data_IF_865668508646
#
_entry.id   IF_865668508646
#
_cell.length_a   1.000
_cell.length_b   1.000
_cell.length_c   1.000
_cell.angle_alpha   90.00
_cell.angle_beta   90.00
_cell.angle_gamma   90.00
#
_symmetry.space_group_name_H-M   'P 1'
#
loop_
_entity.id
_entity.type
_entity.pdbx_description
1 polymer ?
#
# COMPACT_ATOMS: atom_id res chain seq x y z
N UNK A 1 20.81 21.40 40.10
CA UNK A 1 19.96 20.14 40.12
C UNK A 1 20.61 19.54 38.45
N UNK A 2 21.49 19.69 37.66
CA UNK A 2 22.24 19.62 36.60
C UNK A 2 23.44 18.52 37.41
N UNK A 3 24.32 19.27 38.32
CA UNK A 3 25.95 18.50 39.05
C UNK A 3 24.95 17.09 40.15
N UNK A 4 23.71 17.09 40.36
CA UNK A 4 23.32 15.71 40.32
C UNK A 4 22.95 14.88 39.85
N UNK A 5 22.17 15.15 38.57
CA UNK A 5 22.43 14.32 37.74
C UNK A 5 23.06 13.79 36.86
N UNK A 6 24.54 14.51 36.80
CA UNK A 6 26.21 13.72 36.73
C UNK A 6 26.79 13.11 36.75
N UNK A 7 26.58 13.71 38.55
CA UNK A 7 26.96 12.22 39.45
C UNK A 7 26.13 10.94 39.53
N UNK A 8 24.93 11.18 39.36
CA UNK A 8 24.35 10.07 39.09
C UNK A 8 24.04 8.87 38.10
N UNK A 9 24.65 10.10 37.22
CA UNK A 9 25.73 8.96 35.74
C UNK A 9 26.55 8.43 35.29
N UNK A 10 27.65 9.41 36.39
CA UNK A 10 28.57 8.47 36.50
C UNK A 10 28.71 7.65 37.66
N UNK A 11 27.92 7.75 38.47
CA UNK A 11 28.06 6.15 39.35
C UNK A 11 27.47 4.99 38.54
N UNK A 12 26.27 5.19 37.98
CA UNK A 12 25.67 4.44 37.00
C UNK A 12 26.74 3.76 35.93
N UNK A 13 27.58 4.37 35.70
CA UNK A 13 28.38 4.11 34.73
C UNK A 13 29.57 3.10 35.22
N UNK A 14 29.96 3.94 36.54
CA UNK A 14 31.17 3.02 37.54
C UNK A 14 30.66 1.61 37.80
N UNK A 15 29.20 1.67 38.31
CA UNK A 15 28.68 0.31 37.96
C UNK A 15 28.61 -0.92 37.57
N UNK A 16 27.83 -0.28 35.89
CA UNK A 16 27.99 -0.97 35.11
C UNK A 16 29.69 -1.88 34.34
N UNK A 17 30.80 -0.93 34.91
CA UNK A 17 31.92 -1.41 34.45
C UNK A 17 32.49 -2.53 35.25
N UNK A 18 31.96 -1.97 36.68
CA UNK A 18 32.33 -3.17 37.53
C UNK A 18 31.89 -4.34 37.64
N UNK A 19 30.50 -4.21 37.32
CA UNK A 19 29.64 -5.57 37.42
C UNK A 19 28.87 -6.21 36.05
N UNK A 20 29.29 -5.43 34.82
CA UNK A 20 28.63 -6.01 34.13
C UNK A 20 27.37 -5.32 33.82
N UNK A 21 26.48 -5.32 32.71
CA UNK A 21 25.14 -4.70 32.65
C UNK A 21 24.48 -5.85 32.79
N UNK A 22 23.67 -5.67 33.79
CA UNK A 22 22.24 -6.84 34.40
C UNK A 22 21.47 -6.26 33.51
N UNK A 23 20.88 -7.67 33.67
CA UNK A 23 19.27 -7.89 32.65
C UNK A 23 18.88 -7.05 32.69
N UNK A 24 18.40 -6.05 31.58
CA UNK A 24 17.27 -5.16 31.77
C UNK A 24 17.59 -3.29 31.93
N UNK A 25 18.77 -3.68 32.40
CA UNK A 25 19.22 -1.99 31.79
C UNK A 25 19.15 -2.08 30.68
N UNK A 26 19.08 -0.37 30.32
CA UNK A 26 19.19 0.26 29.05
C UNK A 26 20.95 0.32 28.46
N UNK A 27 20.59 0.33 27.23
CA UNK A 27 21.97 -0.22 26.29
C UNK A 27 21.90 1.87 26.43
N UNK A 28 23.62 2.13 26.52
CA UNK A 28 24.20 3.45 26.31
C UNK A 28 22.78 4.27 24.88
N UNK A 29 23.04 3.09 23.41
CA UNK A 29 22.25 3.38 22.52
C UNK A 29 20.96 3.41 22.52
N UNK A 30 19.73 3.36 23.92
CA UNK A 30 18.59 3.24 24.47
C UNK A 30 18.63 4.59 24.78
N UNK A 31 19.90 4.89 25.84
CA UNK A 31 19.51 5.84 26.55
C UNK A 31 19.99 7.72 25.48
N UNK A 32 20.69 7.17 24.51
CA UNK A 32 20.85 8.39 22.97
C UNK A 32 19.75 8.72 22.63
N UNK A 33 19.16 7.22 22.02
CA UNK A 33 17.82 7.54 21.49
C UNK A 33 16.55 8.07 22.53
N UNK A 34 16.49 7.61 23.92
CA UNK A 34 15.28 8.59 24.69
C UNK A 34 15.86 9.75 24.61
N UNK A 35 17.17 10.40 24.38
CA UNK A 35 17.61 12.07 24.64
C UNK A 35 17.15 12.57 23.47
N UNK A 36 17.35 11.61 22.27
CA UNK A 36 17.51 12.31 21.05
C UNK A 36 15.56 12.78 20.49
N UNK A 37 15.01 11.92 21.71
CA UNK A 37 13.69 12.04 21.05
C UNK A 37 12.94 11.66 20.13
N UNK A 38 13.64 10.75 19.40
CA UNK A 38 13.33 9.94 17.83
C UNK A 38 13.00 8.66 18.63
N UNK A 39 11.43 8.91 18.76
CA UNK A 39 10.67 8.15 19.30
C UNK A 39 10.13 6.65 18.29
N UNK A 40 9.96 7.15 17.14
CA UNK A 40 10.29 5.65 16.06
C UNK A 40 11.37 4.66 16.28
N UNK A 41 12.94 5.61 16.32
CA UNK A 41 14.17 5.01 15.94
C UNK A 41 13.76 3.55 17.85
N UNK A 42 13.83 4.81 18.75
CA UNK A 42 13.80 4.48 20.02
C UNK A 42 12.93 2.44 20.54
N UNK A 43 11.38 2.96 19.64
CA UNK A 43 10.88 2.30 19.70
C UNK A 43 11.09 0.84 18.38
N UNK A 44 11.76 1.19 17.56
CA UNK A 44 12.58 0.09 16.47
C UNK A 44 13.47 -0.71 17.75
N UNK A 45 14.20 0.43 17.91
CA UNK A 45 15.43 -0.38 19.04
C UNK A 45 14.82 -1.56 19.76
N UNK A 46 14.19 -0.55 20.94
CA UNK A 46 13.57 -1.75 21.97
C UNK A 46 12.67 -2.98 21.29
N UNK A 47 12.00 -3.11 20.59
CA UNK A 47 11.87 -3.98 19.81
C UNK A 47 12.71 -5.09 19.57
N UNK A 48 13.50 -4.76 18.39
CA UNK A 48 14.63 -5.63 18.11
C UNK A 48 15.29 -6.41 19.29
N UNK A 49 15.77 -5.39 20.51
CA UNK A 49 16.32 -5.80 21.70
C UNK A 49 15.39 -6.96 22.08
N UNK A 50 13.71 -7.02 22.45
CA UNK A 50 13.02 -8.10 23.22
C UNK A 50 13.03 -9.26 22.20
N UNK A 51 13.25 -8.47 20.68
CA UNK A 51 13.06 -10.20 19.86
C UNK A 51 14.15 -11.27 19.83
N UNK A 52 15.70 -10.49 19.97
CA UNK A 52 17.08 -10.82 20.18
C UNK A 52 17.01 -11.46 21.37
N UNK A 53 16.47 -10.76 22.87
CA UNK A 53 16.58 -11.70 23.90
C UNK A 53 14.72 -12.83 24.02
N UNK A 54 13.96 -12.75 23.38
CA UNK A 54 13.08 -13.87 24.19
C UNK A 54 12.60 -14.54 22.96
N UNK A 55 12.75 -13.94 21.57
CA UNK A 55 12.63 -15.26 20.41
C UNK A 55 11.01 -15.12 20.22
N UNK A 56 10.34 -14.45 20.94
CA UNK A 56 8.54 -14.47 21.55
C UNK A 56 8.35 -13.62 20.48
N UNK A 57 6.96 -13.78 20.74
CA UNK A 57 5.89 -12.91 19.44
C UNK A 57 5.99 -11.18 20.08
N UNK A 58 6.26 -9.86 19.54
CA UNK A 58 6.55 -9.11 20.41
C UNK A 58 4.89 -8.21 20.45
N UNK A 59 4.67 -7.39 21.80
CA UNK A 59 3.58 -7.05 22.03
C UNK A 59 2.75 -6.25 20.51
N UNK A 60 1.46 -6.36 20.82
CA UNK A 60 0.48 -5.72 20.00
C UNK A 60 1.19 -4.46 19.13
N UNK A 61 1.75 -3.46 19.89
CA UNK A 61 2.45 -2.22 18.97
C UNK A 61 3.25 -2.69 18.37
N UNK A 62 4.45 -3.01 18.70
CA UNK A 62 5.49 -3.49 18.21
C UNK A 62 5.62 -4.32 16.91
N UNK A 63 4.29 -5.24 16.90
CA UNK A 63 3.98 -5.98 15.79
C UNK A 63 3.44 -4.83 14.53
N UNK A 64 2.46 -3.68 14.83
CA UNK A 64 2.14 -2.98 13.75
C UNK A 64 3.10 -2.07 13.23
N UNK A 65 4.04 -1.36 14.42
CA UNK A 65 4.65 -0.91 13.69
C UNK A 65 6.07 -1.78 12.77
N UNK A 66 6.64 -3.11 12.77
CA UNK A 66 7.08 -3.83 11.94
C UNK A 66 6.37 -4.09 10.83
N UNK A 67 4.91 -3.96 10.58
CA UNK A 67 3.84 -4.43 9.55
C UNK A 67 3.73 -3.11 8.96
N UNK A 68 3.85 -1.95 9.46
CA UNK A 68 4.28 -0.51 8.67
C UNK A 68 5.65 -0.50 8.04
N UNK A 69 6.56 -1.03 8.82
CA UNK A 69 7.81 -1.22 7.60
C UNK A 69 7.88 -1.78 6.92
N UNK A 70 7.16 -3.34 7.07
CA UNK A 70 7.57 -4.22 5.60
C UNK A 70 6.58 -3.13 4.81
N UNK A 71 5.53 -3.02 4.72
CA UNK A 71 4.52 -2.33 3.88
C UNK A 71 5.34 -1.10 3.52
N UNK A 72 6.25 -0.60 4.11
CA UNK A 72 7.05 0.62 3.59
C UNK A 72 8.28 0.61 2.81
N UNK A 73 8.56 -1.03 2.87
CA UNK A 73 9.60 -1.56 2.25
C UNK A 73 8.90 -1.40 0.74
N UNK A 74 7.71 -2.79 1.17
CA UNK A 74 6.90 -2.89 -0.22
C UNK A 74 6.55 -1.57 -1.57
N UNK A 75 6.23 -0.69 -0.54
CA UNK A 75 5.96 0.32 -1.43
C UNK A 75 7.17 1.06 -2.45
N UNK A 76 8.29 1.05 -1.61
CA UNK A 76 9.16 1.57 -2.52
C UNK A 76 9.37 1.10 -3.18
N UNK A 77 9.90 -0.42 -3.16
CA UNK A 77 10.45 -1.29 -4.11
C UNK A 77 9.58 -1.42 -5.37
N UNK A 78 7.80 -1.56 -5.36
CA UNK A 78 6.66 -1.22 -6.17
C UNK A 78 7.04 0.31 -6.70
N UNK A 79 7.36 1.65 -6.00
CA UNK A 79 7.52 2.61 -6.55
C UNK A 79 8.63 2.45 -7.37
N UNK A 80 9.79 1.92 -7.01
CA UNK A 80 10.93 1.76 -8.17
C UNK A 80 10.50 0.84 -9.36
N UNK A 81 10.12 -0.42 -9.15
CA UNK A 81 9.24 -1.06 -10.38
C UNK A 81 8.49 -0.23 -10.95
N UNK A 82 7.73 0.95 -10.92
CA UNK A 82 6.71 1.50 -11.57
C UNK A 82 7.85 2.73 -12.60
N UNK A 83 8.85 3.26 -11.60
CA UNK A 83 9.51 3.78 -12.37
C UNK A 83 10.55 3.48 -12.97
N UNK A 84 10.96 2.28 -13.28
CA UNK A 84 11.65 1.00 -14.55
C UNK A 84 10.31 1.06 -15.55
N UNK A 85 9.39 0.76 -14.96
CA UNK A 85 8.23 0.40 -16.49
C UNK A 85 7.69 1.71 -17.03
N UNK A 86 8.10 2.89 -16.25
CA UNK A 86 7.73 4.38 -17.04
C UNK A 86 8.93 4.33 -17.52
N UNK A 87 10.44 4.52 -17.41
CA UNK A 87 11.61 4.84 -17.97
C UNK A 87 11.29 3.80 -19.56
N UNK A 88 10.87 2.94 -19.41
CA UNK A 88 10.91 1.79 -20.96
C UNK A 88 10.25 2.13 -21.70
N UNK A 89 9.21 3.61 -21.58
CA UNK A 89 8.20 4.19 -22.62
C UNK A 89 8.98 5.53 -23.14
N UNK A 90 10.02 4.53 -24.51
CA UNK A 90 10.61 5.41 -24.83
C UNK A 90 10.34 6.21 -26.40
N UNK A 91 9.03 6.63 -26.38
CA UNK A 91 8.25 6.91 -27.82
C UNK A 91 7.68 8.34 -26.75
N UNK A 92 8.15 9.79 -27.29
CA UNK A 92 7.42 10.74 -26.36
C UNK A 92 5.92 10.79 -26.54
N UNK A 93 5.41 10.14 -27.64
CA UNK A 93 3.55 9.94 -27.69
C UNK A 93 3.08 9.04 -26.37
N UNK A 94 3.85 7.95 -26.13
CA UNK A 94 3.22 6.93 -25.14
C UNK A 94 3.75 7.94 -23.67
N UNK A 95 4.51 8.28 -23.56
CA UNK A 95 4.67 8.84 -22.66
C UNK A 95 4.30 10.29 -21.97
N UNK A 96 3.55 11.00 -22.82
CA UNK A 96 2.73 12.46 -23.18
C UNK A 96 1.29 11.74 -22.95
N UNK A 97 0.57 10.78 -23.45
CA UNK A 97 -0.58 10.21 -23.56
C UNK A 97 -0.97 9.92 -21.50
N UNK A 98 0.46 8.90 -21.69
CA UNK A 98 0.10 8.38 -20.10
C UNK A 98 0.37 9.41 -18.77
N UNK A 99 1.09 10.62 -19.25
CA UNK A 99 1.20 11.83 -18.47
C UNK A 99 -0.04 12.82 -18.83
N UNK A 100 -0.32 12.57 -19.40
CA UNK A 100 -1.74 13.51 -19.77
C UNK A 100 -2.80 12.65 -18.87
N UNK A 101 -2.86 11.47 -18.82
CA UNK A 101 -3.80 10.89 -18.47
C UNK A 101 -3.67 10.52 -17.14
N UNK A 102 -3.00 10.24 -16.38
CA UNK A 102 -2.32 10.56 -15.07
C UNK A 102 -2.60 11.95 -14.13
N UNK A 103 -2.32 12.87 -14.74
CA UNK A 103 -2.69 14.51 -14.50
C UNK A 103 -4.04 14.43 -13.90
N UNK A 104 -5.16 13.47 -14.35
CA UNK A 104 -6.45 14.24 -13.72
C UNK A 104 -6.53 13.47 -12.16
N UNK A 105 -6.67 14.58 -11.42
CA UNK A 105 -6.86 13.14 -9.74
C UNK A 105 -7.58 12.28 -9.57
N UNK A 106 -8.48 12.03 -10.83
CA UNK A 106 -9.30 10.50 -10.93
C UNK A 106 -9.59 9.73 -11.78
N UNK A 107 -8.22 10.26 -12.76
CA UNK A 107 -7.82 9.59 -13.27
C UNK A 107 -8.10 7.62 -13.05
N UNK A 108 -8.32 7.28 -11.86
CA UNK A 108 -8.14 5.58 -11.66
C UNK A 108 -9.81 5.65 -11.57
N UNK A 109 -10.86 6.57 -11.70
CA UNK A 109 -12.17 6.15 -11.94
C UNK A 109 -12.68 6.30 -13.07
N UNK A 110 -11.97 6.01 -14.13
CA UNK A 110 -12.04 5.62 -15.63
C UNK A 110 -13.38 4.26 -15.77
N UNK A 111 -14.10 4.80 -16.73
CA UNK A 111 -15.47 3.24 -16.84
C UNK A 111 -14.81 1.94 -16.74
N UNK A 112 -13.30 2.11 -17.63
CA UNK A 112 -12.87 0.54 -17.82
C UNK A 112 -12.24 -0.65 -16.68
N UNK A 113 -11.92 0.68 -15.67
CA UNK A 113 -11.56 0.55 -13.87
C UNK A 113 -12.68 0.42 -13.46
N UNK A 114 -13.53 0.87 -13.17
CA UNK A 114 -14.67 0.76 -12.68
C UNK A 114 -15.09 -0.60 -12.82
N UNK A 115 -15.73 -1.09 -14.18
CA UNK A 115 -15.99 -2.02 -15.07
C UNK A 115 -15.17 -3.51 -14.37
N UNK A 116 -13.94 -3.39 -14.99
CA UNK A 116 -13.19 -4.22 -14.01
C UNK A 116 -13.20 -4.59 -12.91
N UNK A 117 -13.30 -3.99 -11.72
CA UNK A 117 -13.42 -3.56 -10.06
C UNK A 117 -14.95 -4.65 -10.25
N UNK A 118 -15.86 -3.70 -10.84
CA UNK A 118 -17.04 -4.29 -10.96
C UNK A 118 -17.43 -5.77 -10.93
N UNK A 119 -16.90 -6.23 -12.39
CA UNK A 119 -16.49 -7.95 -12.84
C UNK A 119 -16.44 -8.44 -11.79
N UNK A 120 -14.64 -8.34 -11.10
CA UNK A 120 -14.48 -8.67 -9.84
C UNK A 120 -15.01 -8.86 -8.61
N UNK A 121 -16.92 -8.18 -8.73
CA UNK A 121 -17.10 -8.12 -7.41
C UNK A 121 -17.04 -7.47 -6.17
N UNK A 122 -16.34 -6.44 -6.90
CA UNK A 122 -15.83 -5.20 -5.96
C UNK A 122 -16.37 -4.03 -5.47
N UNK A 123 -15.85 -3.06 -5.01
CA UNK A 123 -16.41 -1.85 -4.41
C UNK A 123 -17.54 -1.00 -5.13
N UNK A 124 -17.24 -1.30 -6.26
CA UNK A 124 -18.00 -0.74 -7.49
C UNK A 124 -18.90 -1.05 -8.07
N UNK A 125 -19.61 -2.58 -7.65
CA UNK A 125 -20.34 -3.50 -8.35
C UNK A 125 -21.64 -3.13 -7.20
N UNK A 126 -20.95 -2.85 -5.64
CA UNK A 126 -22.45 -2.48 -4.67
C UNK A 126 -22.77 -1.11 -4.46
N UNK A 127 -21.53 -0.25 -5.58
CA UNK A 127 -22.23 1.21 -4.74
C UNK A 127 -21.84 1.47 -4.13
N UNK A 128 -21.25 0.84 -3.20
CA UNK A 128 -20.50 1.80 -1.63
C UNK A 128 -20.04 2.90 -1.70
N UNK A 129 -19.56 3.49 -2.58
CA UNK A 129 -18.77 4.90 -2.63
C UNK A 129 -16.70 4.87 -2.63
N UNK A 130 -16.89 4.15 -1.74
CA UNK A 130 -15.50 3.94 -1.27
C UNK A 130 -14.08 4.65 -2.39
N UNK A 131 -14.36 3.65 -3.62
CA UNK A 131 -13.81 4.39 -5.23
C UNK A 131 -13.81 5.27 -4.82
N UNK A 132 -15.00 6.17 -5.19
CA UNK A 132 -15.25 7.74 -5.69
C UNK A 132 -14.34 8.31 -4.54
N UNK A 133 -15.07 8.00 -3.11
CA UNK A 133 -15.06 8.98 -2.07
C UNK A 133 -13.50 8.74 -1.44
N UNK A 134 -12.20 7.94 -2.31
CA UNK A 134 -11.28 7.57 -1.50
C UNK A 134 -10.44 8.78 -1.23
N UNK A 135 -9.58 9.18 -0.49
CA UNK A 135 -8.74 9.81 -0.18
C UNK A 135 -7.45 9.67 -0.57
N UNK A 136 -6.67 10.14 -1.32
CA UNK A 136 -5.21 9.93 -2.52
C UNK A 136 -4.15 10.47 -0.67
N UNK A 137 -3.32 9.77 -0.52
CA UNK A 137 -2.39 10.17 0.36
C UNK A 137 -1.48 10.96 -0.57
N UNK A 138 -1.25 12.28 -0.44
CA UNK A 138 -0.22 12.87 -1.56
C UNK A 138 1.32 12.10 -1.21
N UNK A 139 1.89 11.20 -0.12
CA UNK A 139 2.99 11.11 -0.33
C UNK A 139 3.11 9.81 -0.86
N UNK A 140 1.69 8.75 -1.62
CA UNK A 140 1.91 7.48 -1.97
C UNK A 140 0.29 7.58 -3.38
N UNK A 141 1.15 8.49 -4.07
CA UNK A 141 0.06 8.89 -5.30
C UNK A 141 0.46 7.66 -6.55
N UNK A 142 1.01 6.84 -6.87
CA UNK A 142 1.94 5.96 -7.60
C UNK A 142 0.82 5.14 -7.65
N UNK A 143 0.35 4.33 -6.64
CA UNK A 143 -0.57 3.19 -6.36
C UNK A 143 -2.38 3.37 -6.24
N UNK A 144 -2.58 4.32 -6.72
CA UNK A 144 -3.99 4.52 -6.74
C UNK A 144 -4.69 3.63 -8.00
N UNK A 145 -6.23 2.58 -7.42
CA UNK A 145 -6.65 2.06 -8.16
C UNK A 145 -7.96 1.50 -7.50
N UNK A 146 -8.71 0.49 -8.11
CA UNK A 146 -9.77 -0.49 -7.74
C UNK A 146 -9.16 -1.30 -6.63
N UNK A 147 -10.12 -2.05 -6.02
CA UNK A 147 -9.95 -2.57 -5.19
C UNK A 147 -9.42 -4.29 -5.29
N UNK A 148 -7.92 -4.27 -4.60
CA UNK A 148 -7.77 -5.77 -4.53
C UNK A 148 -8.17 -6.29 -3.55
N UNK A 149 -8.02 -7.96 -3.72
CA UNK A 149 -8.34 -8.86 -2.61
C UNK A 149 -7.89 -8.52 -1.00
N UNK A 150 -7.10 -7.81 -0.87
CA UNK A 150 -6.57 -6.83 0.47
C UNK A 150 -7.74 -5.96 0.99
N UNK A 151 -8.59 -5.16 0.03
CA UNK A 151 -9.08 -3.99 0.59
C UNK A 151 -10.34 -4.90 1.44
N UNK A 152 -10.12 -3.91 2.65
CA UNK A 152 -10.87 -3.81 4.13
C UNK A 152 -12.48 -4.19 3.49
N UNK A 153 -13.24 -3.17 2.90
CA UNK A 153 -14.42 -3.10 2.16
C UNK A 153 -15.04 -4.25 1.72
N UNK A 154 -13.88 -5.14 0.81
CA UNK A 154 -14.41 -6.09 -0.06
C UNK A 154 -14.00 -7.26 1.02
N UNK A 155 -13.24 -7.33 2.03
CA UNK A 155 -12.60 -8.64 2.76
C UNK A 155 -13.97 -8.24 3.86
N UNK A 156 -14.60 -7.60 4.42
CA UNK A 156 -15.85 -7.66 5.08
C UNK A 156 -17.24 -7.72 4.58
N UNK A 157 -17.43 -7.60 3.03
CA UNK A 157 -18.87 -7.85 2.30
C UNK A 157 -18.60 -9.45 1.96
N UNK A 158 -17.18 -9.79 1.26
CA UNK A 158 -16.94 -11.09 1.23
C UNK A 158 -17.19 -12.27 2.34
N UNK A 159 -17.13 -11.73 3.70
CA UNK A 159 -17.14 -12.45 5.07
C UNK A 159 -15.96 -13.71 5.19
N UNK A 160 -14.93 -13.56 4.15
CA UNK A 160 -14.00 -14.38 4.57
C UNK A 160 -12.41 -13.60 4.26
N UNK A 161 -11.73 -14.31 4.59
CA UNK A 161 -10.39 -14.49 4.22
C UNK A 161 -9.59 -14.97 3.20
N UNK A 162 -8.82 -14.02 2.22
CA UNK A 162 -8.25 -15.15 0.95
C UNK A 162 -6.80 -15.71 1.80
N UNK A 163 -6.64 -16.88 1.74
CA UNK A 163 -5.29 -17.07 2.56
C UNK A 163 -4.02 -16.92 1.61
N UNK A 164 -3.03 -16.74 1.89
CA UNK A 164 -1.72 -16.35 1.49
C UNK A 164 -1.70 -17.42 0.13
N UNK A 165 -1.94 -19.05 0.23
CA UNK A 165 -1.95 -19.69 -0.87
C UNK A 165 -3.15 -19.53 -2.04
N UNK A 166 -3.95 -19.01 -2.07
CA UNK A 166 -5.16 -18.80 -3.02
C UNK A 166 -4.77 -17.40 -3.35
N UNK A 167 -4.18 -16.57 -2.17
CA UNK A 167 -3.81 -15.38 -2.77
C UNK A 167 -2.41 -15.21 -4.14
N UNK A 168 -1.52 -15.99 -3.65
CA UNK A 168 -0.53 -16.42 -4.79
C UNK A 168 -0.75 -17.24 -5.65
N UNK A 169 -1.63 -17.99 -5.43
CA UNK A 169 -1.96 -18.62 -6.87
C UNK A 169 -3.04 -17.97 -7.83
N UNK A 170 -3.85 -17.12 -7.60
CA UNK A 170 -4.27 -16.00 -7.88
C UNK A 170 -3.65 -14.91 -9.06
N UNK A 171 -2.46 -14.14 -8.04
CA UNK A 171 -1.04 -13.82 -8.67
C UNK A 171 -0.36 -14.02 -9.71
N UNK A 172 -0.29 -15.96 -9.57
CA UNK A 172 0.42 -16.03 -10.53
C UNK A 172 -0.52 -16.84 -12.12
N UNK A 173 -1.64 -16.97 -11.77
CA UNK A 173 -2.96 -17.13 -12.35
C UNK A 173 -2.56 -15.67 -13.66
N UNK A 174 -2.96 -14.07 -12.58
CA UNK A 174 -2.71 -13.07 -13.48
C UNK A 174 -1.83 -13.04 -14.39
N UNK A 175 -0.27 -13.65 -13.65
CA UNK A 175 0.74 -12.94 -14.18
C UNK A 175 0.84 -13.90 -15.31
N UNK A 176 0.54 -15.20 -15.54
CA UNK A 176 0.39 -15.87 -16.51
C UNK A 176 -0.44 -15.34 -17.77
N UNK A 177 -1.88 -14.72 -17.25
CA UNK A 177 -2.50 -14.31 -18.07
C UNK A 177 -1.87 -13.09 -19.11
N UNK A 178 -1.58 -12.02 -18.16
CA UNK A 178 -0.29 -10.79 -18.05
C UNK A 178 1.14 -11.52 -19.12
N UNK A 179 1.58 -12.28 -19.18
CA UNK A 179 2.67 -12.62 -19.82
C UNK A 179 2.17 -13.49 -21.46
N UNK A 180 1.49 -13.75 -21.33
CA UNK A 180 1.14 -14.45 -22.81
C UNK A 180 0.29 -13.56 -23.41
N UNK A 181 -0.20 -12.52 -23.27
CA UNK A 181 -0.48 -11.43 -23.86
C UNK A 181 0.30 -10.56 -23.84
N UNK A 182 1.20 -10.28 -24.22
CA UNK A 182 2.66 -9.12 -24.45
C UNK A 182 1.81 -8.01 -24.98
N UNK A 183 0.55 -8.52 -25.99
CA UNK A 183 0.08 -7.52 -26.72
C UNK A 183 -1.04 -6.31 -26.10
N UNK A 184 -1.70 -6.87 -24.35
CA UNK A 184 -1.89 -6.63 -23.59
C UNK A 184 -1.79 -5.54 -22.72
N UNK A 185 -0.24 -5.27 -22.88
CA UNK A 185 0.18 -4.37 -22.18
C UNK A 185 -0.02 -2.97 -22.60
N UNK A 186 0.11 -2.67 -23.58
CA UNK A 186 -0.65 -1.73 -24.89
C UNK A 186 -2.23 -1.67 -25.07
N UNK A 187 -2.85 -3.15 -24.58
CA UNK A 187 -4.80 -3.01 -25.16
C UNK A 187 -4.87 -2.61 -23.43
N UNK A 188 -4.48 -2.95 -22.32
CA UNK A 188 -5.16 -2.56 -21.08
C UNK A 188 -5.38 -0.92 -21.24
N UNK A 189 -6.13 -0.51 -22.09
CA UNK A 189 -6.22 0.92 -22.73
C UNK A 189 -6.62 1.98 -21.55
N UNK A 190 -7.21 1.18 -20.38
CA UNK A 190 -7.21 2.38 -19.34
C UNK A 190 -6.33 2.44 -18.28
N UNK A 191 -5.30 2.11 -18.61
CA UNK A 191 -3.63 1.88 -17.73
C UNK A 191 -3.35 3.76 -18.44
N UNK A 192 -3.48 3.52 -19.60
CA UNK A 192 -2.95 4.64 -20.49
C UNK A 192 -4.02 5.82 -21.23
N UNK A 193 -4.72 5.32 -20.34
CA UNK A 193 -5.91 6.39 -20.68
C UNK A 193 -6.48 6.78 -22.20
N UNK A 194 -6.31 5.80 -23.04
CA UNK A 194 -6.74 5.02 -24.19
C UNK A 194 -8.34 4.68 -24.26
N UNK A 195 -9.02 4.99 -25.16
CA UNK A 195 -10.10 3.86 -25.56
C UNK A 195 -9.96 2.84 -26.25
N UNK A 196 -10.35 2.23 -26.47
CA UNK A 196 -10.15 0.98 -27.58
C UNK A 196 -10.52 1.48 -29.17
N UNK A 197 -11.78 0.83 -29.84
CA UNK A 197 -11.91 1.26 -30.96
C UNK A 197 -12.99 2.57 -30.87
N UNK A 198 -13.03 3.48 -30.64
CA UNK A 198 -13.58 4.12 -29.70
C UNK A 198 -13.46 5.88 -30.02
N UNK A 199 -13.77 6.89 -30.72
CA UNK A 199 -13.23 8.49 -30.54
C UNK A 199 -14.02 9.35 -29.44
N UNK A 200 -14.16 8.77 -28.37
CA UNK A 200 -14.95 9.32 -26.96
C UNK A 200 -13.24 9.86 -26.63
N UNK A 201 -13.71 10.89 -26.00
CA UNK A 201 -12.47 10.98 -24.73
C UNK A 201 -12.71 11.22 -23.79
N UNK A 202 -11.20 10.18 -23.58
CA UNK A 202 -11.10 9.24 -22.47
C UNK A 202 -11.62 9.88 -20.84
N UNK A 203 -11.30 11.45 -21.36
CA UNK A 203 -11.69 12.26 -19.45
C UNK A 203 -12.76 12.28 -19.29
N UNK A 204 -14.08 11.78 -20.78
CA UNK A 204 -15.49 11.92 -20.49
C UNK A 204 -16.03 10.67 -20.06
N UNK A 205 -15.04 10.11 -20.26
CA UNK A 205 -15.23 8.35 -19.51
C UNK A 205 -14.88 8.05 -17.90
N UNK A 206 -14.08 9.81 -17.07
CA UNK A 206 -14.03 9.50 -15.82
C UNK A 206 -15.39 9.83 -15.08
N UNK A 207 -15.62 8.59 -13.92
CA UNK A 207 -17.09 9.16 -13.38
C UNK A 207 -18.03 8.66 -14.35
N UNK A 208 -18.07 8.46 -15.41
CA UNK A 208 -18.71 7.38 -16.19
C UNK A 208 -19.68 6.42 -15.94
N UNK A 209 -20.77 6.42 -15.94
CA UNK A 209 -21.81 5.16 -15.67
C UNK A 209 -20.83 4.03 -16.55
N UNK A 210 -21.10 2.47 -15.82
CA UNK A 210 -20.74 1.17 -16.42
C UNK A 210 -21.50 0.79 -18.11
N UNK A 211 -20.70 0.90 -19.16
CA UNK A 211 -21.32 0.41 -20.10
C UNK A 211 -22.37 -0.74 -20.45
N UNK A 212 -22.49 -2.02 -19.07
CA UNK A 212 -22.91 -2.73 -18.80
C UNK A 212 -24.25 -2.69 -18.34
N UNK A 213 -25.33 -2.39 -19.18
CA UNK A 213 -26.74 -3.06 -18.30
C UNK A 213 -26.66 -3.58 -17.20
N UNK A 214 -26.49 -3.36 -15.81
CA UNK A 214 -26.70 -4.01 -14.64
C UNK A 214 -27.78 -5.39 -14.80
N UNK A 215 -27.37 -6.12 -14.36
CA UNK A 215 -28.33 -7.51 -13.70
C UNK A 215 -28.64 -7.29 -12.42
N UNK A 216 -30.03 -6.89 -12.81
CA UNK A 216 -31.24 -6.49 -11.95
C UNK A 216 -30.99 -5.54 -10.76
N UNK A 217 -31.74 -4.28 -10.99
CA UNK A 217 -32.99 -4.40 -10.16
C UNK A 217 -34.45 -4.02 -10.96
N UNK A 218 -35.06 -5.38 -11.14
CA UNK A 218 -36.47 -5.72 -11.63
C UNK A 218 -37.54 -5.91 -10.14
N UNK A 219 -37.66 -4.06 -9.58
CA UNK A 219 -38.62 -4.25 -8.58
C UNK A 219 -38.89 -3.04 -8.57
N UNK A 220 -40.84 -2.62 -9.30
CA UNK A 220 -41.46 -3.47 -9.12
C UNK A 220 -42.42 -2.94 -10.04
N UNK A 221 -43.61 -3.80 -10.70
CA UNK A 221 -44.72 -3.40 -11.14
C UNK A 221 -45.44 -3.17 -9.69
N UNK A 222 -46.72 -1.90 -9.57
CA UNK A 222 -47.27 -1.45 -9.53
C UNK A 222 -47.79 -0.47 -10.02
#
# INVERSE_FOLDING_TARGET
MEEKEKTEMANRRALIQAHGRLKGDKTPEEIRLEESGEIIILQRYRLFEHWDQHKSRPPNISHKLLRLDALNIQYWILAQKWWHCRSLLEDGFQLRAFELWRSHPRWYMHQVLVEDCAGRQGCCARGCGCCRNRMIDPMRKLGVGHCTFACGCCRGFRGFDISEKHRKSLKDEFRKEVGDLVRHRNTRVAIWGLVGEGFDSPFDMIDAPPRYQGFGTKEEQV
#
